data_IF_460110383169
#
_entry.id   IF_460110383169
#
_cell.length_a   1.000
_cell.length_b   1.000
_cell.length_c   1.000
_cell.angle_alpha   90.00
_cell.angle_beta   90.00
_cell.angle_gamma   90.00
#
_symmetry.space_group_name_H-M   'P 1'
#
loop_
_entity.id
_entity.type
_entity.pdbx_description
1 polymer ?
#
# COMPACT_ATOMS: atom_id res chain seq x y z
N UNK A 1 -5.79 9.23 22.13
CA UNK A 1 -4.36 8.89 21.98
C UNK A 1 -4.37 8.53 21.00
N UNK A 2 -3.37 9.21 19.69
CA UNK A 2 -3.60 8.69 18.42
C UNK A 2 -2.32 8.04 17.66
N UNK A 3 -2.34 6.61 17.74
CA UNK A 3 -0.87 6.37 17.24
C UNK A 3 -0.80 6.03 15.85
N UNK A 4 0.23 6.64 14.82
CA UNK A 4 -0.09 6.85 13.56
C UNK A 4 1.00 5.58 13.06
N UNK A 5 1.16 5.41 11.85
CA UNK A 5 1.25 4.13 11.21
C UNK A 5 2.33 4.91 10.36
N UNK A 6 3.39 4.98 10.19
CA UNK A 6 3.96 5.47 8.94
C UNK A 6 5.33 4.24 8.41
N UNK A 7 5.00 4.58 7.20
CA UNK A 7 5.41 3.56 5.75
C UNK A 7 6.04 4.29 4.83
N UNK A 8 7.47 4.00 4.90
CA UNK A 8 8.50 4.52 4.05
C UNK A 8 8.09 4.04 2.58
N UNK A 9 8.39 5.24 1.58
CA UNK A 9 8.43 4.64 0.27
C UNK A 9 7.13 3.63 -0.25
N UNK A 10 6.15 3.50 0.66
CA UNK A 10 5.05 3.11 -0.12
C UNK A 10 4.68 2.95 -1.56
N UNK A 11 5.13 4.31 -2.22
CA UNK A 11 4.65 4.01 -3.75
C UNK A 11 5.77 3.32 -4.39
N UNK A 12 6.82 3.46 -3.99
CA UNK A 12 8.34 2.25 -4.51
C UNK A 12 7.53 0.59 -4.25
N UNK A 13 7.57 0.25 -3.24
CA UNK A 13 7.10 -0.38 -2.45
C UNK A 13 5.47 -1.66 -3.34
N UNK A 14 4.64 -0.36 -3.87
CA UNK A 14 3.76 -1.02 -4.60
C UNK A 14 4.14 -1.23 -5.77
N UNK A 15 5.14 -1.36 -6.66
CA UNK A 15 5.69 -1.47 -8.04
C UNK A 15 6.66 -2.87 -7.39
N UNK A 16 6.71 -3.21 -6.59
CA UNK A 16 8.09 -3.93 -6.58
C UNK A 16 7.51 -5.06 -5.53
N UNK A 17 8.04 -6.34 -4.62
CA UNK A 17 7.91 -7.19 -3.62
C UNK A 17 7.08 -6.31 -2.62
N UNK A 18 5.53 -6.40 -1.89
CA UNK A 18 5.03 -6.35 -1.36
C UNK A 18 4.97 -7.17 -0.30
N UNK A 19 5.87 -8.28 0.08
CA UNK A 19 5.52 -9.42 1.28
C UNK A 19 6.43 -8.67 2.16
N UNK A 20 7.34 -8.01 2.26
CA UNK A 20 7.58 -7.25 3.47
C UNK A 20 7.41 -5.78 3.19
N UNK A 21 7.03 -5.11 3.96
CA UNK A 21 6.70 -3.46 4.04
C UNK A 21 7.60 -3.13 5.36
N UNK A 22 8.72 -2.80 5.84
CA UNK A 22 8.65 -2.36 6.66
C UNK A 22 8.13 -0.81 7.44
N UNK A 23 7.13 -0.87 8.41
CA UNK A 23 6.60 0.07 9.04
C UNK A 23 6.79 0.06 10.16
N UNK A 24 6.44 1.31 11.00
CA UNK A 24 6.88 2.34 12.13
C UNK A 24 5.55 2.54 13.22
N UNK A 25 5.64 2.12 13.81
CA UNK A 25 4.34 2.60 14.64
C UNK A 25 4.68 3.85 15.66
N UNK A 26 3.95 4.96 15.25
CA UNK A 26 4.57 6.42 16.29
C UNK A 26 3.75 6.56 17.06
N UNK A 27 4.22 6.31 18.11
CA UNK A 27 3.02 6.42 19.29
C UNK A 27 3.56 6.97 20.68
N UNK A 28 3.68 6.58 21.48
CA UNK A 28 4.57 6.79 23.11
C UNK A 28 6.01 5.90 22.91
N UNK A 29 6.23 5.17 22.30
CA UNK A 29 7.16 4.17 21.78
C UNK A 29 7.22 4.12 20.10
N UNK A 30 8.39 4.68 19.80
CA UNK A 30 8.83 4.15 18.22
C UNK A 30 8.66 2.17 18.04
N UNK A 31 7.90 1.45 17.54
CA UNK A 31 7.77 0.00 17.15
C UNK A 31 8.27 -0.24 15.56
N UNK A 32 9.15 -0.97 15.29
CA UNK A 32 9.43 -1.58 13.86
C UNK A 32 8.43 -2.56 13.89
N UNK A 33 7.59 -2.93 12.68
CA UNK A 33 7.18 -4.44 12.30
C UNK A 33 7.41 -4.43 10.66
N UNK A 34 6.82 -5.38 10.14
CA UNK A 34 6.60 -5.92 9.17
C UNK A 34 5.19 -5.86 8.29
N UNK A 35 4.90 -4.92 7.47
CA UNK A 35 3.33 -5.44 6.61
C UNK A 35 3.49 -6.36 5.77
N UNK A 36 2.27 -6.90 5.57
CA UNK A 36 2.71 -7.52 3.85
C UNK A 36 1.28 -7.02 2.99
N UNK A 37 1.52 -7.03 1.95
CA UNK A 37 0.42 -7.25 0.95
C UNK A 37 0.18 -8.61 0.57
N UNK A 38 -1.35 -8.92 0.64
CA UNK A 38 -2.38 -10.56 0.36
C UNK A 38 -1.48 -10.44 -1.65
N UNK A 39 -1.23 -11.55 -2.09
CA UNK A 39 -1.19 -11.44 -3.41
C UNK A 39 -2.41 -11.55 -3.96
N UNK A 40 -2.03 -9.85 -4.95
CA UNK A 40 -3.29 -9.43 -5.73
C UNK A 40 -2.29 -9.56 -7.22
N UNK A 41 -3.61 -10.38 -7.96
CA UNK A 41 -3.80 -10.32 -9.58
C UNK A 41 -3.48 -8.93 -10.31
N UNK A 42 -2.94 -8.94 -11.44
CA UNK A 42 -2.12 -7.50 -12.12
C UNK A 42 -3.07 -7.02 -12.35
N UNK A 43 -4.78 -7.37 -12.55
CA UNK A 43 -5.70 -6.28 -12.80
C UNK A 43 -5.95 -5.67 -11.66
N UNK A 44 -6.15 -6.33 -9.90
CA UNK A 44 -6.59 -5.95 -8.94
C UNK A 44 -5.01 -4.80 -8.25
N UNK A 45 -3.80 -4.95 -8.91
CA UNK A 45 -2.43 -3.85 -8.73
C UNK A 45 -3.00 -2.50 -9.83
N UNK A 46 -3.97 -2.67 -11.18
CA UNK A 46 -3.98 -1.75 -11.86
C UNK A 46 -5.26 -0.66 -11.05
N UNK A 47 -6.16 -1.66 -10.32
CA UNK A 47 -7.28 -1.11 -9.82
C UNK A 47 -7.02 -0.03 -8.49
N UNK A 48 -5.86 -0.40 -7.88
CA UNK A 48 -4.97 0.09 -6.58
C UNK A 48 -4.94 1.07 -6.97
N UNK A 49 -3.58 1.09 -7.65
CA UNK A 49 -2.93 2.19 -8.33
C UNK A 49 -3.51 3.06 -8.75
N UNK A 50 -4.90 2.94 -9.54
CA UNK A 50 -5.77 3.95 -10.38
C UNK A 50 -6.93 4.88 -9.04
N UNK A 51 -6.73 4.14 -8.05
CA UNK A 51 -6.90 4.52 -6.65
C UNK A 51 -8.28 4.06 -6.43
N UNK A 52 -8.75 3.51 -7.29
CA UNK A 52 -10.27 2.86 -7.19
C UNK A 52 -11.03 2.01 -7.96
N UNK A 53 -11.71 0.89 -8.31
CA UNK A 53 -12.11 0.34 -9.37
C UNK A 53 -12.85 1.32 -10.47
N UNK A 54 -13.65 2.43 -9.44
CA UNK A 54 -14.32 3.24 -10.68
C UNK A 54 -13.14 3.95 -11.27
N UNK A 55 -12.43 4.49 -10.57
CA UNK A 55 -11.33 5.41 -11.67
C UNK A 55 -10.31 4.31 -12.79
N UNK A 56 -10.01 2.90 -12.24
CA UNK A 56 -9.81 1.97 -13.51
C UNK A 56 -10.40 2.24 -14.56
N UNK A 57 -12.17 2.03 -14.34
CA UNK A 57 -13.10 1.41 -15.58
C UNK A 57 -13.40 2.81 -16.12
N UNK A 58 -12.82 3.78 -15.94
CA UNK A 58 -13.09 5.31 -16.97
C UNK A 58 -11.97 5.76 -17.50
N UNK A 59 -10.44 4.99 -16.77
CA UNK A 59 -9.44 4.45 -18.16
C UNK A 59 -9.59 4.22 -19.02
N UNK A 60 -10.15 2.85 -18.55
CA UNK A 60 -10.10 1.97 -19.98
C UNK A 60 -11.34 2.50 -20.95
N UNK A 61 -12.10 3.33 -20.68
CA UNK A 61 -12.89 4.16 -21.38
C UNK A 61 -12.50 4.85 -22.39
N UNK A 62 -11.82 5.25 -22.63
CA UNK A 62 -10.70 6.36 -23.15
C UNK A 62 -10.14 5.94 -24.55
#
# INVERSE_FOLDING_TARGET
MDDYIYVPNIKNLLDGDMTKIPAYVIGKEVKEFNLYVADMTPDERKIVKDGCLINFNRNKIK
#
